data_IF_724231426311
#
_entry.id   IF_724231426311
#
_cell.length_a   1.000
_cell.length_b   1.000
_cell.length_c   1.000
_cell.angle_alpha   90.00
_cell.angle_beta   90.00
_cell.angle_gamma   90.00
#
_symmetry.space_group_name_H-M   'P 1'
#
loop_
_entity.id
_entity.type
_entity.pdbx_description
1 polymer ?
#
# COMPACT_ATOMS: atom_id res chain seq x y z
N UNK A 1 29.61 -4.78 25.39
CA UNK A 1 28.95 -4.45 24.35
C UNK A 1 28.16 -3.11 24.81
N UNK A 2 28.94 -1.96 24.51
CA UNK A 2 28.41 -0.51 24.81
C UNK A 2 27.16 -0.66 23.50
N UNK A 3 25.89 -0.82 23.85
CA UNK A 3 24.57 -0.47 23.52
C UNK A 3 24.44 0.78 23.08
N UNK A 4 25.01 1.39 21.78
CA UNK A 4 24.27 2.78 21.83
C UNK A 4 22.88 3.05 21.95
N UNK A 5 22.32 4.00 22.28
CA UNK A 5 20.97 3.79 22.57
C UNK A 5 20.43 4.51 21.25
N UNK A 6 19.22 4.08 20.77
CA UNK A 6 18.81 3.93 19.68
C UNK A 6 17.91 5.50 19.63
N UNK A 7 18.56 5.82 18.06
CA UNK A 7 18.26 7.26 17.73
C UNK A 7 17.52 7.77 17.30
N UNK A 8 16.15 8.43 17.33
CA UNK A 8 15.42 8.89 16.32
C UNK A 8 16.09 8.91 15.50
N UNK A 9 14.82 8.59 13.98
CA UNK A 9 15.32 8.84 12.79
C UNK A 9 14.69 9.93 11.65
N UNK A 10 15.84 10.76 11.77
CA UNK A 10 15.18 12.08 11.27
C UNK A 10 14.85 11.94 9.34
N UNK A 11 14.56 12.93 8.44
CA UNK A 11 14.30 13.14 7.56
C UNK A 11 13.19 13.14 6.77
N UNK A 12 12.79 13.61 5.68
CA UNK A 12 11.37 14.08 5.16
C UNK A 12 10.31 13.02 5.05
N UNK A 13 10.69 11.79 5.81
CA UNK A 13 10.00 10.80 5.79
C UNK A 13 9.08 10.61 7.20
N UNK A 14 9.81 11.31 7.84
CA UNK A 14 9.36 11.34 9.22
C UNK A 14 8.27 12.60 9.77
N UNK A 15 7.32 12.75 8.50
CA UNK A 15 6.45 13.52 9.07
C UNK A 15 5.26 13.64 10.18
N UNK A 16 4.66 14.14 10.21
CA UNK A 16 3.64 13.77 11.19
C UNK A 16 2.13 14.46 10.39
N UNK A 17 0.86 14.03 11.04
CA UNK A 17 -0.22 13.95 9.76
C UNK A 17 -0.38 15.35 10.37
N UNK A 18 -0.34 16.17 11.21
CA UNK A 18 -0.67 17.81 11.09
C UNK A 18 -0.02 18.20 10.08
N UNK A 19 1.03 17.85 10.14
CA UNK A 19 2.37 18.86 9.02
C UNK A 19 1.94 18.65 8.04
N UNK A 20 0.85 17.69 7.28
CA UNK A 20 0.56 17.49 5.97
C UNK A 20 -1.17 17.91 5.56
N UNK A 21 -1.58 18.13 7.15
CA UNK A 21 -2.93 18.78 6.79
C UNK A 21 -2.43 20.30 6.75
N UNK A 22 -1.34 21.04 7.07
CA UNK A 22 -1.28 22.25 7.15
C UNK A 22 -0.57 22.70 5.38
N UNK A 23 -0.20 21.60 4.91
CA UNK A 23 0.55 21.89 3.30
C UNK A 23 0.03 21.10 2.23
N UNK A 24 0.57 21.49 1.13
CA UNK A 24 -0.36 20.85 -0.38
C UNK A 24 0.91 20.50 -1.19
N UNK A 25 2.19 20.95 -0.42
CA UNK A 25 3.38 20.23 -1.12
C UNK A 25 3.47 19.14 -1.34
N UNK A 26 2.83 17.94 -1.17
CA UNK A 26 2.42 16.80 -1.47
C UNK A 26 1.59 16.04 -2.34
N UNK A 27 1.16 17.36 -2.75
CA UNK A 27 -0.07 17.38 -3.74
C UNK A 27 0.11 18.20 -5.30
N UNK A 28 0.41 17.10 -5.87
CA UNK A 28 0.88 17.69 -7.90
C UNK A 28 -0.39 17.62 -8.54
N UNK A 29 -0.58 18.67 -9.07
CA UNK A 29 -1.73 18.69 -9.99
C UNK A 29 -1.16 18.24 -11.35
N UNK A 30 -2.05 17.37 -12.38
CA UNK A 30 -1.92 17.38 -13.89
C UNK A 30 -1.85 18.82 -14.40
N UNK A 31 -1.11 19.25 -15.15
CA UNK A 31 -0.96 20.18 -15.78
C UNK A 31 -1.75 20.06 -17.60
N UNK A 32 -2.23 20.67 -18.22
CA UNK A 32 -3.62 20.67 -19.69
C UNK A 32 -2.51 19.78 -20.42
N UNK A 33 -1.00 20.47 -20.46
CA UNK A 33 0.06 19.24 -21.20
C UNK A 33 0.10 17.67 -21.14
N UNK A 34 0.31 17.95 -19.71
CA UNK A 34 0.25 16.44 -19.40
C UNK A 34 -1.28 15.38 -19.66
N UNK A 35 -2.01 16.20 -19.18
CA UNK A 35 -3.35 15.66 -19.81
C UNK A 35 -3.64 15.18 -21.87
N UNK A 36 -3.27 16.05 -22.08
CA UNK A 36 -3.18 15.90 -23.52
C UNK A 36 -1.96 14.86 -24.04
N UNK A 37 -0.82 14.96 -23.30
CA UNK A 37 -0.20 13.93 -23.47
C UNK A 37 -0.48 11.85 -22.98
N UNK A 38 -1.10 11.99 -21.94
CA UNK A 38 -2.18 10.89 -21.12
C UNK A 38 -3.39 10.35 -22.46
N UNK A 39 -3.76 11.66 -22.53
CA UNK A 39 -5.00 11.18 -23.85
C UNK A 39 -4.29 10.60 -25.64
N UNK A 40 -3.14 11.29 -25.64
CA UNK A 40 -2.62 10.90 -27.32
C UNK A 40 -1.97 9.72 -26.79
N UNK A 41 -1.16 8.89 -25.76
CA UNK A 41 -0.72 7.93 -25.49
C UNK A 41 -1.89 6.89 -25.48
N UNK A 42 -3.18 7.06 -24.76
CA UNK A 42 -3.85 6.36 -24.47
C UNK A 42 -4.93 6.15 -26.28
N UNK A 43 -4.99 6.93 -27.22
CA UNK A 43 -5.22 7.19 -28.51
C UNK A 43 -4.36 6.24 -29.40
N UNK A 44 -3.12 6.37 -29.31
CA UNK A 44 -2.25 5.07 -29.86
C UNK A 44 -1.98 3.98 -29.70
N UNK A 45 -2.27 3.36 -28.11
CA UNK A 45 -2.50 2.16 -27.48
C UNK A 45 -4.36 1.56 -27.83
N UNK A 46 -4.92 2.21 -27.92
CA UNK A 46 -6.62 1.85 -28.45
C UNK A 46 -6.18 1.89 -29.89
N UNK A 47 -5.17 3.00 -30.87
CA UNK A 47 -5.60 2.76 -32.63
C UNK A 47 -4.81 0.80 -32.95
N UNK A 48 -3.92 1.02 -31.38
CA UNK A 48 -3.36 -0.18 -31.89
C UNK A 48 -4.22 -1.89 -31.48
N UNK A 49 -5.42 -1.90 -30.89
CA UNK A 49 -6.05 -2.81 -30.39
C UNK A 49 -5.48 -3.84 -28.63
N UNK A 50 -4.30 -2.68 -28.24
CA UNK A 50 -4.11 -3.09 -27.03
C UNK A 50 -4.55 -3.50 -25.88
N UNK A 51 -4.38 -4.60 -25.38
CA UNK A 51 -5.11 -5.10 -24.00
C UNK A 51 -4.30 -4.28 -22.86
N UNK A 52 -4.46 -3.90 -22.00
CA UNK A 52 -4.14 -3.00 -21.00
C UNK A 52 -2.73 -4.02 -20.30
N UNK A 53 -3.02 -4.90 -20.36
CA UNK A 53 -2.14 -5.93 -19.57
C UNK A 53 -0.74 -5.56 -20.65
N UNK A 54 -1.08 -5.48 -21.72
CA UNK A 54 0.14 -5.90 -22.64
C UNK A 54 0.97 -4.45 -23.01
N UNK A 55 0.38 -3.60 -22.35
CA UNK A 55 1.02 -1.86 -22.92
C UNK A 55 2.55 -2.08 -22.07
N UNK A 56 3.48 -1.78 -22.66
CA UNK A 56 4.66 -1.56 -22.30
C UNK A 56 5.07 0.09 -21.71
N UNK A 57 5.83 0.50 -21.19
CA UNK A 57 6.41 1.78 -21.11
C UNK A 57 6.58 2.38 -22.94
N UNK A 58 7.16 1.85 -23.68
CA UNK A 58 7.57 2.54 -25.30
C UNK A 58 6.31 2.33 -25.94
N UNK A 59 5.29 1.26 -25.86
CA UNK A 59 3.81 1.62 -25.90
C UNK A 59 2.75 2.82 -25.49
N UNK A 60 3.26 3.00 -24.43
CA UNK A 60 2.48 4.40 -23.81
C UNK A 60 3.35 5.33 -23.88
N UNK A 61 3.96 6.56 -24.54
CA UNK A 61 4.88 7.31 -24.65
C UNK A 61 4.64 8.81 -23.51
N UNK A 62 5.09 9.15 -22.50
CA UNK A 62 5.26 10.23 -22.32
C UNK A 62 6.59 10.99 -22.15
N UNK A 63 6.50 11.95 -23.52
CA UNK A 63 7.77 12.27 -23.21
C UNK A 63 8.47 13.09 -22.52
N UNK A 64 7.25 14.33 -21.83
CA UNK A 64 7.61 15.48 -21.40
C UNK A 64 7.18 14.99 -19.93
N UNK A 65 5.83 14.27 -19.61
CA UNK A 65 5.82 13.72 -18.66
C UNK A 65 6.58 12.84 -17.81
N UNK A 66 7.20 12.03 -18.55
CA UNK A 66 8.24 11.21 -17.92
C UNK A 66 9.26 11.90 -16.89
N UNK A 67 9.94 12.85 -17.08
CA UNK A 67 10.75 13.68 -15.89
C UNK A 67 9.98 14.62 -14.86
N UNK A 68 8.49 14.83 -14.74
CA UNK A 68 8.00 14.67 -13.60
C UNK A 68 7.34 13.62 -13.19
N UNK A 69 7.38 12.53 -13.78
CA UNK A 69 7.34 10.71 -12.93
C UNK A 69 8.52 10.35 -11.86
N UNK A 70 9.50 10.63 -12.81
CA UNK A 70 10.69 10.25 -12.40
C UNK A 70 11.47 11.07 -10.49
N UNK A 71 10.58 12.63 -11.02
CA UNK A 71 10.74 13.78 -9.50
C UNK A 71 9.65 12.66 -8.54
N UNK A 72 8.54 12.05 -9.02
CA UNK A 72 7.51 11.81 -7.75
C UNK A 72 8.20 10.22 -7.61
N UNK A 73 8.79 9.52 -8.36
CA UNK A 73 9.76 8.42 -7.94
C UNK A 73 10.57 8.43 -6.80
N UNK A 74 11.42 9.57 -7.11
CA UNK A 74 12.35 10.00 -5.94
C UNK A 74 11.92 10.64 -4.85
N UNK A 75 10.47 11.62 -4.90
CA UNK A 75 9.91 12.02 -3.77
C UNK A 75 9.38 10.86 -2.91
N UNK A 76 9.29 9.47 -3.49
CA UNK A 76 8.24 8.58 -3.00
C UNK A 76 9.79 7.80 -2.31
N UNK A 77 10.48 7.63 -2.67
CA UNK A 77 12.36 6.68 -2.26
C UNK A 77 12.91 7.21 -1.73
N UNK A 78 13.24 8.92 -1.41
CA UNK A 78 14.10 9.96 -0.72
C UNK A 78 13.48 10.97 -0.21
N UNK A 79 11.99 11.35 -0.30
CA UNK A 79 11.17 11.97 0.17
C UNK A 79 10.43 11.92 1.48
N UNK A 80 9.06 12.04 1.23
CA UNK A 80 8.20 11.94 2.18
C UNK A 80 7.61 10.65 2.04
N UNK A 81 7.88 9.93 1.00
CA UNK A 81 7.02 8.12 1.16
C UNK A 81 5.67 8.57 0.33
N UNK A 82 5.33 10.19 -0.11
CA UNK A 82 3.90 9.97 -0.10
C UNK A 82 3.84 11.17 -1.81
N UNK A 83 3.03 10.63 -2.46
CA UNK A 83 2.71 12.00 -3.65
C UNK A 83 1.49 11.66 -3.87
N UNK A 84 0.46 12.79 -4.19
CA UNK A 84 -1.16 12.78 -4.32
C UNK A 84 -1.06 13.73 -5.84
N UNK A 85 -1.36 12.32 -6.90
CA UNK A 85 -1.37 13.01 -8.21
C UNK A 85 -2.50 13.35 -8.17
N UNK A 86 -3.51 14.68 -8.66
CA UNK A 86 -4.80 15.61 -8.70
C UNK A 86 -5.07 16.13 -9.96
N UNK A 87 -6.28 15.42 -10.23
CA UNK A 87 -6.82 16.22 -12.04
C UNK A 87 -7.03 15.66 -12.66
N UNK A 88 -7.09 14.12 -12.67
CA UNK A 88 -7.52 13.22 -14.06
C UNK A 88 -9.12 13.30 -13.81
N UNK A 89 -9.18 13.79 -15.57
CA UNK A 89 -11.06 13.85 -15.49
C UNK A 89 -11.44 12.62 -16.02
N UNK A 90 -11.53 11.76 -14.87
CA UNK A 90 -11.76 10.36 -14.83
C UNK A 90 -13.45 10.23 -15.60
N UNK A 91 -14.25 11.18 -15.46
CA UNK A 91 -15.81 10.85 -16.36
C UNK A 91 -15.33 11.24 -17.59
N UNK A 92 -14.25 11.30 -18.15
CA UNK A 92 -14.10 11.46 -19.77
C UNK A 92 -13.84 10.62 -20.53
N UNK A 93 -13.32 9.37 -19.34
CA UNK A 93 -12.92 7.84 -20.07
C UNK A 93 -13.76 6.80 -19.39
N UNK A 94 -14.02 5.27 -20.16
CA UNK A 94 -14.75 4.81 -19.37
C UNK A 94 -13.40 3.75 -18.55
N UNK A 95 -14.22 2.94 -17.65
CA UNK A 95 -12.94 2.28 -16.88
C UNK A 95 -12.31 1.13 -17.70
N UNK A 96 -12.20 0.69 -18.57
CA UNK A 96 -11.30 0.37 -19.54
C UNK A 96 -10.12 1.56 -19.85
N UNK A 97 -11.16 2.21 -20.49
CA UNK A 97 -9.91 3.51 -20.72
C UNK A 97 -9.10 3.77 -19.77
N UNK A 98 -9.84 4.05 -18.43
CA UNK A 98 -8.86 4.38 -16.85
C UNK A 98 -7.81 3.53 -16.61
N UNK A 99 -8.02 1.88 -17.01
CA UNK A 99 -7.04 0.89 -16.68
C UNK A 99 -5.57 1.09 -17.55
N UNK A 100 -6.06 1.36 -19.27
CA UNK A 100 -5.34 1.54 -19.81
C UNK A 100 -4.21 3.08 -19.68
N UNK A 101 -4.62 3.94 -19.18
CA UNK A 101 -4.01 5.24 -18.50
C UNK A 101 -3.54 5.16 -17.70
N UNK A 102 -3.91 3.94 -16.58
CA UNK A 102 -3.55 4.14 -15.13
C UNK A 102 -2.35 3.14 -15.51
N UNK A 103 -2.35 1.99 -15.44
CA UNK A 103 -1.51 1.10 -16.28
C UNK A 103 -0.08 1.67 -17.01
N UNK A 104 -0.18 2.26 -18.25
CA UNK A 104 0.73 3.08 -19.03
C UNK A 104 1.55 3.98 -18.03
N UNK A 105 0.80 4.93 -17.35
CA UNK A 105 1.64 5.63 -16.07
C UNK A 105 2.38 5.01 -15.26
N UNK A 106 1.86 3.63 -14.70
CA UNK A 106 2.11 2.91 -13.78
C UNK A 106 3.69 1.97 -14.40
N UNK A 107 3.61 2.28 -15.33
CA UNK A 107 5.54 1.50 -16.30
C UNK A 107 6.39 2.63 -16.03
N UNK A 108 5.42 3.73 -16.19
CA UNK A 108 6.68 4.54 -15.95
C UNK A 108 7.39 5.25 -14.65
N UNK A 109 6.22 4.44 -13.67
CA UNK A 109 6.45 4.54 -11.78
C UNK A 109 7.49 3.48 -11.74
N UNK A 110 7.34 2.29 -12.09
CA UNK A 110 7.89 0.97 -11.53
C UNK A 110 7.62 -0.06 -12.13
N UNK A 111 7.98 -1.14 -11.68
CA UNK A 111 7.43 -2.80 -12.78
C UNK A 111 6.04 -3.36 -11.88
N UNK A 112 4.69 -3.21 -12.15
CA UNK A 112 3.72 -3.59 -11.66
C UNK A 112 3.97 -4.89 -11.35
N UNK A 113 3.19 -5.56 -10.36
CA UNK A 113 3.20 -6.55 -9.18
C UNK A 113 1.82 -7.68 -9.01
N UNK A 114 1.74 -8.58 -9.38
CA UNK A 114 0.81 -9.50 -9.05
C UNK A 114 0.23 -9.24 -7.60
N UNK A 115 -1.00 -8.98 -7.11
CA UNK A 115 -1.50 -8.37 -5.82
C UNK A 115 -2.11 -9.93 -5.26
N UNK A 116 -2.77 -10.98 -6.05
CA UNK A 116 -2.99 -12.52 -5.73
C UNK A 116 -2.06 -13.37 -6.51
N UNK A 117 -2.62 -14.89 -6.07
CA UNK A 117 -2.16 -16.23 -6.55
C UNK A 117 -3.06 -15.95 -8.19
N UNK A 118 -4.09 -15.49 -8.26
CA UNK A 118 -5.12 -15.23 -9.76
C UNK A 118 -4.36 -14.57 -10.93
N UNK A 119 -3.66 -13.90 -10.76
CA UNK A 119 -2.69 -13.44 -11.78
C UNK A 119 -3.66 -11.61 -11.89
N UNK A 120 -4.21 -11.28 -10.30
CA UNK A 120 -4.50 -9.95 -10.47
C UNK A 120 -3.36 -8.80 -10.47
N UNK A 121 -3.39 -7.71 -11.73
CA UNK A 121 -2.25 -6.93 -11.85
C UNK A 121 -2.82 -5.45 -11.18
N UNK A 122 -4.44 -4.91 -11.80
CA UNK A 122 -5.07 -3.92 -11.27
C UNK A 122 -6.22 -4.79 -10.59
N UNK A 123 -5.77 -4.06 -8.75
CA UNK A 123 -6.52 -4.42 -7.87
C UNK A 123 -8.18 -3.54 -8.04
N UNK A 124 -9.53 -4.23 -8.13
CA UNK A 124 -10.44 -3.11 -7.95
C UNK A 124 -10.76 -3.32 -6.42
N UNK A 125 -10.51 -1.79 -5.51
CA UNK A 125 -11.48 -1.80 -4.44
C UNK A 125 -12.37 -1.18 -3.96
N UNK A 126 -13.32 -1.98 -4.22
CA UNK A 126 -14.74 -2.11 -4.12
C UNK A 126 -15.63 -2.93 -3.28
N UNK A 127 -16.83 -2.91 -2.64
CA UNK A 127 -17.43 -3.86 -1.67
C UNK A 127 -17.74 -5.01 -2.76
N UNK A 128 -17.20 -5.72 -2.41
CA UNK A 128 -17.53 -6.90 -3.36
C UNK A 128 -18.45 -8.44 -2.95
N UNK A 129 -18.53 -7.94 -1.56
CA UNK A 129 -18.77 -8.53 -0.38
C UNK A 129 -20.39 -8.29 0.22
N UNK A 130 -20.99 -7.14 -0.10
CA UNK A 130 -22.39 -6.79 -0.27
C UNK A 130 -23.14 -7.87 -0.23
N UNK A 131 -23.25 -9.26 -0.89
CA UNK A 131 -24.61 -10.06 -0.99
C UNK A 131 -23.85 -11.50 -0.07
N UNK A 132 -22.89 -11.15 0.53
CA UNK A 132 -22.38 -12.01 1.82
C UNK A 132 -22.47 -11.66 3.27
N UNK A 133 -22.95 -10.61 3.10
CA UNK A 133 -23.57 -9.82 4.94
C UNK A 133 -22.65 -9.50 5.62
N UNK A 134 -22.82 -9.29 6.63
CA UNK A 134 -21.45 -8.30 7.80
C UNK A 134 -20.47 -8.89 7.96
N UNK A 135 -19.69 -9.15 6.72
CA UNK A 135 -18.00 -9.78 7.06
C UNK A 135 -17.52 -9.24 7.45
N UNK A 136 -17.76 -7.61 8.35
CA UNK A 136 -17.04 -6.86 8.69
C UNK A 136 -16.81 -6.54 10.43
N UNK A 137 -17.90 -7.70 10.95
CA UNK A 137 -17.91 -8.00 12.33
C UNK A 137 -16.53 -8.68 13.15
N UNK A 138 -15.95 -7.92 14.17
CA UNK A 138 -14.93 -8.66 14.76
C UNK A 138 -14.86 -10.27 15.33
N UNK A 139 -14.14 -11.27 14.82
CA UNK A 139 -14.14 -12.37 14.72
C UNK A 139 -15.05 -13.45 13.53
N UNK A 140 -15.64 -12.97 12.64
CA UNK A 140 -15.72 -13.16 11.19
C UNK A 140 -15.29 -14.33 10.76
N UNK A 141 -15.13 -15.25 10.10
CA UNK A 141 -14.24 -16.27 9.20
C UNK A 141 -15.02 -16.34 7.77
N UNK A 142 -14.40 -16.80 6.68
CA UNK A 142 -14.93 -16.53 5.89
C UNK A 142 -15.66 -18.42 5.64
N UNK A 143 -16.73 -18.29 4.72
CA UNK A 143 -17.16 -19.64 4.55
C UNK A 143 -16.10 -20.57 4.51
N UNK A 144 -15.36 -20.73 4.26
CA UNK A 144 -14.17 -21.76 4.46
C UNK A 144 -13.92 -22.14 6.14
N UNK A 145 -13.91 -21.05 7.09
CA UNK A 145 -13.50 -21.49 8.21
C UNK A 145 -12.22 -20.39 7.85
N UNK A 146 -11.46 -20.16 7.37
CA UNK A 146 -10.53 -19.14 7.19
C UNK A 146 -10.65 -17.56 7.56
N UNK A 147 -9.39 -17.20 8.43
CA UNK A 147 -9.60 -16.27 8.97
C UNK A 147 -9.84 -14.78 7.99
N UNK A 148 -10.76 -14.24 8.62
CA UNK A 148 -10.74 -12.70 7.35
C UNK A 148 -9.85 -11.75 7.32
N UNK A 149 -8.73 -11.66 6.56
CA UNK A 149 -7.44 -10.83 5.94
C UNK A 149 -7.45 -9.53 5.80
N UNK A 150 -6.44 -8.66 5.76
CA UNK A 150 -6.86 -7.36 5.43
C UNK A 150 -7.11 -7.30 3.79
N UNK A 151 -6.64 -8.27 3.27
CA UNK A 151 -6.65 -8.77 1.81
C UNK A 151 -8.23 -8.53 1.38
N UNK A 152 -8.89 -9.38 2.20
CA UNK A 152 -10.20 -9.79 1.98
C UNK A 152 -11.19 -8.12 2.11
N UNK A 153 -10.53 -7.86 3.50
CA UNK A 153 -11.18 -6.66 4.29
C UNK A 153 -10.95 -5.17 3.21
N UNK A 154 -10.28 -5.19 2.44
CA UNK A 154 -10.16 -4.15 1.34
C UNK A 154 -11.07 -4.43 -0.02
N UNK A 155 -11.95 -5.04 0.05
CA UNK A 155 -13.20 -5.70 -0.99
C UNK A 155 -14.68 -5.94 -0.30
N UNK A 156 -14.41 -4.97 1.01
CA UNK A 156 -15.52 -4.98 1.54
C UNK A 156 -15.91 -3.37 1.98
N UNK A 157 -16.52 -3.15 2.47
CA UNK A 157 -17.46 -1.80 2.81
C UNK A 157 -16.62 -1.23 4.11
N UNK A 158 -16.20 -2.73 5.25
CA UNK A 158 -16.22 -2.36 6.47
C UNK A 158 -14.59 -1.14 6.81
N UNK A 159 -14.51 -1.16 7.76
CA UNK A 159 -13.00 -0.59 7.98
C UNK A 159 -11.49 -1.52 7.94
N UNK A 160 -10.38 -0.67 7.01
CA UNK A 160 -9.46 -1.22 6.74
C UNK A 160 -8.29 -0.83 7.98
N UNK A 161 -7.36 -1.18 8.96
CA UNK A 161 -6.81 -0.98 9.39
C UNK A 161 -5.60 -0.99 9.37
N UNK A 162 -4.71 0.17 9.55
CA UNK A 162 -3.43 0.10 9.33
C UNK A 162 -2.42 -0.80 8.57
N UNK A 163 -1.90 -0.77 7.77
CA UNK A 163 -1.08 -1.83 7.02
C UNK A 163 -0.15 -1.17 5.99
N UNK A 164 0.80 -2.24 5.78
CA UNK A 164 1.30 -2.07 4.41
C UNK A 164 1.01 -3.14 3.19
N UNK A 165 1.10 -2.64 2.24
CA UNK A 165 0.90 -3.78 0.98
C UNK A 165 2.03 -4.22 0.61
N UNK A 166 2.13 -5.64 -0.17
CA UNK A 166 3.53 -6.61 -0.49
C UNK A 166 3.73 -5.66 -1.33
N UNK A 167 4.96 -4.26 -1.40
CA UNK A 167 5.31 -3.91 -3.04
C UNK A 167 6.18 -2.75 -2.65
N UNK A 168 6.78 -2.27 -2.65
CA UNK A 168 7.51 -0.92 -2.72
C UNK A 168 6.71 0.41 -2.76
N UNK A 169 6.17 0.34 -3.73
CA UNK A 169 4.63 1.38 -3.79
C UNK A 169 3.80 0.89 -3.87
N UNK A 170 2.23 1.40 -2.82
CA UNK A 170 1.01 1.04 -4.00
C UNK A 170 0.70 2.65 -4.25
N UNK A 171 -0.51 2.43 -5.45
CA UNK A 171 -0.96 3.22 -5.89
C UNK A 171 -2.73 3.09 -5.93
N UNK A 172 -3.23 4.04 -5.66
CA UNK A 172 -4.38 4.22 -5.70
C UNK A 172 -5.44 5.26 -6.50
N UNK A 173 -5.69 5.33 -7.26
CA UNK A 173 -6.67 6.02 -8.35
C UNK A 173 -8.25 5.75 -8.01
N UNK A 174 -8.90 6.72 -7.62
CA UNK A 174 -10.24 6.92 -7.20
C UNK A 174 -11.04 7.08 -8.81
N UNK A 175 -11.67 5.93 -8.61
CA UNK A 175 -12.64 6.67 -10.36
C UNK A 175 -14.00 6.93 -9.35
N UNK A 176 -14.44 6.39 -8.37
CA UNK A 176 -15.65 6.83 -7.81
C UNK A 176 -15.67 6.53 -6.36
N UNK A 177 -16.40 7.90 -5.97
CA UNK A 177 -16.40 7.48 -4.29
C UNK A 177 -17.73 6.85 -3.96
N UNK A 178 -17.47 6.59 -2.77
CA UNK A 178 -19.07 5.73 -1.75
C UNK A 178 -19.92 7.17 -1.49
N UNK A 179 -20.83 6.72 -0.77
CA UNK A 179 -22.20 7.82 -0.70
C UNK A 179 -21.44 8.82 0.29
N UNK A 180 -20.54 7.90 1.02
CA UNK A 180 -20.17 8.19 2.78
C UNK A 180 -19.28 7.19 3.31
N UNK A 181 -18.29 7.84 3.74
CA UNK A 181 -17.60 7.58 4.30
C UNK A 181 -15.69 7.41 3.61
N UNK A 182 -15.18 6.06 3.81
CA UNK A 182 -14.47 5.61 2.80
C UNK A 182 -13.07 6.63 2.73
N UNK A 183 -12.83 7.57 3.85
CA UNK A 183 -11.48 8.51 4.37
C UNK A 183 -10.63 7.67 4.18
N UNK A 184 -9.63 8.09 3.28
CA UNK A 184 -8.48 7.34 3.13
C UNK A 184 -7.27 7.85 4.69
N UNK A 185 -6.46 6.87 5.74
CA UNK A 185 -6.03 7.45 6.34
C UNK A 185 -4.21 7.13 6.55
N UNK A 186 -3.70 8.25 6.00
CA UNK A 186 -2.27 7.82 6.17
C UNK A 186 -1.03 7.87 7.36
N UNK A 187 -0.14 7.75 7.74
CA UNK A 187 0.79 7.86 8.52
C UNK A 187 2.26 7.30 8.26
N UNK A 188 2.91 8.44 8.73
CA UNK A 188 4.60 7.86 8.68
C UNK A 188 4.78 6.84 9.64
N UNK A 189 5.73 6.20 9.06
CA UNK A 189 5.83 4.30 10.00
C UNK A 189 7.11 4.89 10.77
N UNK A 190 8.30 5.97 10.29
CA UNK A 190 9.26 6.87 10.99
C UNK A 190 8.52 7.36 12.13
N UNK A 191 7.88 8.06 11.91
CA UNK A 191 7.38 8.66 12.87
C UNK A 191 6.71 7.76 14.57
N UNK A 192 5.99 6.65 13.83
CA UNK A 192 5.33 5.88 14.60
C UNK A 192 6.38 5.40 15.53
N UNK A 193 7.57 5.21 14.39
CA UNK A 193 8.68 4.13 15.45
C UNK A 193 9.81 5.13 16.18
N UNK A 194 9.77 6.51 16.20
CA UNK A 194 10.15 7.64 17.21
C UNK A 194 9.55 8.06 18.15
N UNK A 195 8.31 8.08 17.90
CA UNK A 195 7.02 7.97 19.25
C UNK A 195 7.37 6.87 19.64
N UNK A 196 7.24 5.69 19.74
CA UNK A 196 7.42 4.92 20.46
C UNK A 196 8.86 4.94 20.79
N UNK A 197 9.54 4.61 19.84
CA UNK A 197 10.95 5.06 21.07
C UNK A 197 11.35 5.85 22.01
N UNK A 198 10.39 6.84 22.06
CA UNK A 198 10.26 8.10 23.13
C UNK A 198 9.42 7.33 24.51
N UNK A 199 8.70 7.15 24.06
CA UNK A 199 7.35 6.19 25.24
C UNK A 199 7.67 5.50 25.37
N UNK A 200 8.32 4.33 24.97
CA UNK A 200 8.12 3.14 25.49
C UNK A 200 9.54 2.35 25.16
N UNK A 201 11.01 2.77 25.22
CA UNK A 201 11.96 2.02 24.49
C UNK A 201 12.04 0.62 24.63
N UNK A 202 11.23 0.06 25.71
CA UNK A 202 11.20 -1.81 26.05
C UNK A 202 10.27 -2.52 24.42
N UNK A 203 9.35 -1.54 24.63
CA UNK A 203 8.64 -2.12 23.60
C UNK A 203 9.15 -1.74 22.36
N UNK A 204 9.79 -0.57 21.62
CA UNK A 204 10.14 -0.59 20.52
C UNK A 204 11.18 -1.51 20.33
N UNK A 205 12.14 -1.88 21.37
CA UNK A 205 13.17 -3.08 20.58
C UNK A 205 12.18 -4.65 20.53
N UNK A 206 10.87 -4.83 20.71
CA UNK A 206 10.35 -5.65 20.38
C UNK A 206 9.83 -5.81 18.96
N UNK A 207 9.49 -4.29 17.90
CA UNK A 207 9.31 -4.16 16.83
C UNK A 207 10.30 -4.23 16.09
N UNK A 208 11.44 -4.70 16.43
CA UNK A 208 12.76 -5.78 15.54
C UNK A 208 12.94 -6.85 15.53
N UNK A 209 12.10 -7.37 16.45
CA UNK A 209 12.14 -8.82 16.65
C UNK A 209 11.02 -9.38 15.64
N UNK A 210 11.32 -10.53 15.16
CA UNK A 210 10.45 -11.03 14.48
C UNK A 210 8.85 -11.58 14.77
N UNK A 211 8.14 -11.75 13.97
CA UNK A 211 6.33 -11.49 14.30
C UNK A 211 6.01 -12.59 13.00
N UNK A 212 5.24 -13.89 13.70
CA UNK A 212 4.98 -14.81 12.85
C UNK A 212 3.91 -14.28 11.83
N UNK A 213 3.70 -14.47 10.77
CA UNK A 213 2.23 -13.76 9.58
C UNK A 213 2.00 -14.83 8.99
N UNK A 214 0.63 -15.21 8.61
CA UNK A 214 -0.14 -16.00 7.81
C UNK A 214 0.29 -15.79 6.31
N UNK A 215 0.73 -17.19 5.52
CA UNK A 215 1.06 -16.88 4.35
C UNK A 215 -0.46 -17.08 3.41
N UNK A 216 -1.67 -17.06 3.94
CA UNK A 216 -2.84 -17.81 3.63
C UNK A 216 -3.75 -17.15 2.16
N UNK A 217 -3.67 -17.98 1.83
CA UNK A 217 -3.96 -17.23 -0.03
C UNK A 217 -2.76 -17.09 -0.96
N UNK A 218 -2.19 -17.27 -0.21
CA UNK A 218 -0.30 -16.73 -1.07
C UNK A 218 0.37 -17.96 -0.91
N UNK A 219 0.41 -19.53 -0.58
CA UNK A 219 1.08 -20.64 -0.76
C UNK A 219 1.08 -20.69 -1.82
N UNK A 220 2.23 -21.33 -2.22
CA UNK A 220 2.96 -22.51 -3.15
C UNK A 220 2.98 -23.24 -2.85
N UNK A 221 2.86 -24.41 -3.85
CA UNK A 221 2.82 -25.92 -3.45
C UNK A 221 4.14 -26.38 -2.60
N UNK A 222 4.35 -26.49 -1.46
CA UNK A 222 5.38 -26.73 -0.36
C UNK A 222 5.90 -26.08 0.64
N UNK A 223 5.29 -24.26 -0.05
CA UNK A 223 5.74 -23.05 0.96
C UNK A 223 4.97 -23.73 2.76
N UNK A 224 5.92 -22.99 3.53
CA UNK A 224 4.93 -22.72 4.90
C UNK A 224 3.84 -22.19 4.91
N UNK A 225 2.89 -22.31 5.61
CA UNK A 225 2.01 -21.66 5.95
C UNK A 225 1.88 -19.95 6.87
N UNK A 226 3.24 -20.34 6.86
CA UNK A 226 3.53 -18.64 7.35
C UNK A 226 5.50 -18.83 7.92
N UNK A 227 5.42 -17.34 7.16
CA UNK A 227 6.55 -16.49 7.80
C UNK A 227 6.82 -15.49 8.98
N UNK A 228 8.09 -15.22 9.27
CA UNK A 228 8.52 -14.62 10.52
C UNK A 228 9.23 -13.63 9.80
N UNK A 229 8.83 -12.31 10.12
CA UNK A 229 9.66 -10.98 10.02
C UNK A 229 9.29 -10.39 11.08
N UNK A 230 10.20 -9.35 11.03
CA UNK A 230 10.15 -8.03 12.14
C UNK A 230 9.12 -7.02 11.54
N UNK A 231 8.79 -5.97 12.24
CA UNK A 231 8.13 -4.75 11.98
C UNK A 231 9.05 -3.64 11.01
N UNK A 232 9.69 -4.07 11.91
CA UNK A 232 10.78 -2.25 11.40
C UNK A 232 12.01 -3.26 11.25
N UNK A 233 12.47 -2.39 10.42
CA UNK A 233 14.36 -2.91 9.98
C UNK A 233 15.15 -1.80 9.39
N UNK A 234 16.35 -1.96 9.36
CA UNK A 234 17.25 -0.71 8.91
C UNK A 234 18.26 -1.98 8.05
N UNK A 235 18.55 -1.40 6.95
CA UNK A 235 20.02 -1.78 6.09
C UNK A 235 20.45 -0.33 5.37
N UNK A 236 21.54 -0.07 5.88
CA UNK A 236 22.63 1.14 5.22
C UNK A 236 21.82 2.65 5.04
N UNK A 237 21.23 2.44 6.76
CA UNK A 237 20.85 3.56 7.23
C UNK A 237 19.46 4.24 6.56
N UNK A 238 19.14 3.03 6.14
CA UNK A 238 17.75 3.14 5.50
C UNK A 238 16.58 2.53 6.26
N UNK A 239 15.63 3.36 6.78
CA UNK A 239 14.54 2.64 7.45
C UNK A 239 13.66 1.76 6.79
N UNK A 240 12.95 0.37 7.24
CA UNK A 240 11.90 -0.40 6.30
C UNK A 240 10.78 -0.45 7.52
N UNK A 241 9.62 -0.88 6.99
CA UNK A 241 8.49 -1.15 7.83
C UNK A 241 7.88 -2.22 6.80
N UNK A 242 7.12 -3.40 8.09
CA UNK A 242 6.50 -4.61 6.82
C UNK A 242 5.29 -5.09 8.41
N UNK A 243 4.53 -4.21 8.03
CA UNK A 243 2.90 -3.94 8.92
C UNK A 243 1.96 -4.92 8.64
N UNK A 244 0.76 -5.63 9.80
CA UNK A 244 -0.43 -6.14 9.22
C UNK A 244 -0.51 -6.83 10.46
N UNK A 245 -1.35 -6.02 11.55
CA UNK A 245 -2.13 -6.69 12.37
C UNK A 245 -2.85 -8.18 12.23
N UNK A 246 -3.46 -7.69 11.12
CA UNK A 246 -4.64 -8.94 10.95
C UNK A 246 -3.52 -10.42 10.52
N UNK A 247 -2.41 -10.27 10.08
CA UNK A 247 -2.07 -11.45 9.41
C UNK A 247 -1.21 -12.11 10.47
N UNK A 248 -0.86 -11.03 11.64
CA UNK A 248 -0.05 -11.42 12.64
C UNK A 248 -1.07 -12.40 13.70
N UNK A 249 -2.41 -11.97 13.99
CA UNK A 249 -3.22 -12.48 14.53
C UNK A 249 -3.68 -14.13 13.76
N UNK A 250 -4.14 -14.02 12.80
CA UNK A 250 -4.35 -14.94 11.59
C UNK A 250 -3.28 -16.38 12.30
N UNK A 251 -2.08 -15.94 12.17
CA UNK A 251 -1.09 -16.77 12.29
C UNK A 251 -1.30 -17.18 13.78
N UNK A 252 -1.59 -16.61 14.56
CA UNK A 252 -1.48 -17.48 16.00
C UNK A 252 -2.57 -18.47 16.22
N UNK A 253 -3.55 -18.50 14.94
CA UNK A 253 -4.20 -19.72 15.01
C UNK A 253 -3.39 -21.14 14.48
N UNK A 254 -2.34 -21.31 14.01
CA UNK A 254 -1.35 -21.59 12.68
C UNK A 254 -0.96 -22.98 13.92
N UNK A 255 -0.81 -24.12 13.75
CA UNK A 255 -0.04 -24.84 15.20
C UNK A 255 1.08 -25.03 15.14
N UNK A 256 1.99 -24.89 15.97
CA UNK A 256 3.69 -25.16 15.65
C UNK A 256 4.04 -24.24 15.66
N UNK A 257 3.70 -22.46 15.54
CA UNK A 257 4.55 -21.47 15.66
C UNK A 257 4.38 -20.80 16.97
N UNK A 258 5.21 -20.20 17.48
CA UNK A 258 5.43 -19.24 18.98
C UNK A 258 4.01 -18.50 18.94
N UNK A 259 3.88 -18.51 20.08
CA UNK A 259 2.37 -17.44 20.81
C UNK A 259 3.29 -15.95 20.61
N UNK A 260 2.12 -14.95 20.32
CA UNK A 260 2.84 -13.61 21.22
C UNK A 260 2.53 -13.34 22.25
N UNK A 261 3.83 -12.99 22.96
CA UNK A 261 4.15 -12.61 24.58
C UNK A 261 3.50 -11.63 24.53
N UNK A 262 2.91 -11.61 26.09
CA UNK A 262 2.24 -9.80 26.49
C UNK A 262 2.74 -8.91 25.89
N UNK A 263 4.05 -9.21 25.82
CA UNK A 263 5.03 -7.43 25.87
C UNK A 263 4.78 -7.08 23.90
N UNK A 264 4.77 -8.53 23.51
CA UNK A 264 5.02 -7.78 21.75
C UNK A 264 3.50 -7.90 21.41
N UNK A 265 2.65 -8.33 22.18
CA UNK A 265 0.68 -7.90 22.07
C UNK A 265 0.70 -6.29 22.13
N UNK A 266 1.10 -5.74 23.27
CA UNK A 266 1.21 -4.55 24.08
C UNK A 266 1.63 -3.87 23.03
N UNK A 267 2.96 -4.20 22.12
CA UNK A 267 3.96 -3.32 21.39
C UNK A 267 3.29 -2.69 20.13
N UNK A 268 2.30 -4.03 19.93
CA UNK A 268 1.39 -3.68 18.69
C UNK A 268 -0.07 -2.98 18.77
N UNK A 269 -0.23 -3.23 20.13
CA UNK A 269 -1.48 -2.10 20.61
C UNK A 269 -0.61 -0.62 20.55
N UNK A 270 0.34 -0.42 21.15
CA UNK A 270 0.78 0.86 21.12
C UNK A 270 0.78 1.38 19.75
N UNK A 271 1.68 0.94 18.70
CA UNK A 271 1.51 0.92 17.28
C UNK A 271 0.62 1.60 16.88
N UNK A 272 -0.61 0.74 17.13
CA UNK A 272 -2.34 1.20 16.28
C UNK A 272 -2.51 2.30 17.33
N UNK A 273 -2.32 2.44 18.10
CA UNK A 273 -2.65 4.06 19.12
C UNK A 273 -1.83 4.87 18.03
N UNK A 274 -0.48 4.61 18.07
CA UNK A 274 0.45 5.70 17.80
C UNK A 274 -0.19 6.22 16.13
N UNK A 275 -0.34 5.02 15.61
CA UNK A 275 -0.56 5.12 14.06
C UNK A 275 -1.91 6.19 14.11
N UNK A 276 -2.98 6.13 15.17
CA UNK A 276 -4.44 6.55 15.13
C UNK A 276 -4.14 8.04 15.24
N UNK A 277 -3.02 8.61 16.23
CA UNK A 277 -3.06 9.49 16.66
C UNK A 277 -2.46 10.20 15.68
N UNK A 278 -1.58 9.79 15.10
CA UNK A 278 -0.15 10.45 14.19
C UNK A 278 -0.81 10.61 12.84
N UNK A 279 -2.01 10.26 12.50
CA UNK A 279 -2.20 10.01 11.38
C UNK A 279 -2.98 11.31 10.27
N UNK A 280 -2.72 11.33 9.27
CA UNK A 280 -3.39 12.16 8.45
C UNK A 280 -4.69 11.68 7.66
N UNK A 281 -6.03 12.20 7.80
CA UNK A 281 -6.96 11.67 7.03
C UNK A 281 -7.32 12.89 6.07
N UNK A 282 -8.10 12.19 4.68
CA UNK A 282 -8.04 12.60 3.59
C UNK A 282 -9.51 12.13 2.73
N UNK A 283 -10.01 12.22 2.09
CA UNK A 283 -10.95 12.04 1.04
C UNK A 283 -10.63 11.90 -0.07
N UNK A 284 -10.45 10.78 -0.91
CA UNK A 284 -9.80 10.67 -2.04
C UNK A 284 -11.26 11.37 -3.30
N UNK A 285 -10.66 12.23 -4.10
CA UNK A 285 -11.47 12.91 -5.15
C UNK A 285 -11.52 11.39 -6.63
N UNK A 286 -12.40 12.04 -7.34
CA UNK A 286 -12.37 11.13 -8.54
C UNK A 286 -11.30 11.59 -9.49
N UNK A 287 -10.69 11.37 -9.76
CA UNK A 287 -9.57 11.45 -10.60
C UNK A 287 -8.31 11.72 -9.46
N UNK A 288 -8.08 11.28 -8.41
CA UNK A 288 -6.89 11.22 -7.83
C UNK A 288 -6.02 10.02 -7.36
N UNK A 289 -4.82 10.13 -7.83
CA UNK A 289 -3.95 8.80 -7.41
C UNK A 289 -3.19 9.06 -6.35
N UNK A 290 -3.69 8.33 -5.23
CA UNK A 290 -2.68 8.42 -4.47
C UNK A 290 -1.70 7.17 -4.06
N UNK A 291 -0.17 7.57 -4.57
CA UNK A 291 1.07 7.11 -4.54
C UNK A 291 1.99 6.41 -2.72
N UNK A 292 2.27 5.74 -2.84
CA UNK A 292 2.43 5.24 -0.96
C UNK A 292 3.39 4.63 -1.11
N UNK A 293 5.01 4.90 -0.39
CA UNK A 293 5.96 3.88 -0.18
C UNK A 293 5.40 3.46 0.83
N UNK A 294 5.07 1.84 0.90
CA UNK A 294 4.75 0.56 1.70
C UNK A 294 6.32 0.35 3.10
N UNK A 295 7.47 1.12 2.49
CA UNK A 295 8.84 0.86 3.44
C UNK A 295 8.77 2.35 4.71
N UNK A 296 8.20 3.23 4.33
CA UNK A 296 8.13 4.09 5.09
C UNK A 296 6.65 5.15 5.72
N UNK A 297 5.41 4.56 5.11
CA UNK A 297 4.16 4.92 5.37
C UNK A 297 3.20 3.51 5.48
N UNK A 298 2.24 3.78 6.34
CA UNK A 298 1.00 2.94 6.78
C UNK A 298 -0.17 3.42 6.24
N UNK A 299 -1.14 2.74 5.72
CA UNK A 299 -2.98 3.33 5.46
C UNK A 299 -3.44 2.76 5.59
N UNK A 300 -4.82 3.58 5.75
CA UNK A 300 -6.10 2.36 6.03
C UNK A 300 -6.80 3.38 5.50
N UNK A 301 -8.21 2.72 6.01
CA UNK A 301 -9.38 3.13 5.49
C UNK A 301 -10.59 3.02 6.03
N UNK A 302 -11.78 4.73 6.54
CA UNK A 302 -12.69 4.10 7.50
C UNK A 302 -13.78 3.42 6.18
N UNK A 303 -14.92 3.03 7.50
CA UNK A 303 -15.76 1.98 6.33
C UNK A 303 -16.76 3.30 5.67
N UNK A 304 -17.20 2.60 4.77
CA UNK A 304 -18.01 3.48 4.15
C UNK A 304 -19.64 3.05 3.75
N UNK A 305 -20.35 3.33 2.91
CA UNK A 305 -21.24 3.48 2.97
C UNK A 305 -21.84 3.75 0.67
N UNK A 306 -22.34 2.60 0.01
CA UNK A 306 -22.77 2.70 -1.71
C UNK A 306 -23.77 3.07 -1.44
N UNK A 307 -24.03 3.67 -2.56
CA UNK A 307 -25.59 4.21 -3.29
C UNK A 307 -26.03 3.60 -4.68
N UNK A 308 -25.57 2.42 -4.60
CA UNK A 308 -25.41 1.94 -6.13
C UNK A 308 -26.62 1.86 -7.35
N UNK A 309 -27.99 2.58 -6.93
CA UNK A 309 -29.02 3.18 -7.31
C UNK A 309 -28.63 4.22 -7.90
N UNK A 310 -28.02 5.07 -6.74
CA UNK A 310 -27.62 6.35 -7.22
C UNK A 310 -25.83 7.15 -8.28
N UNK A 311 -25.66 5.30 -8.61
CA UNK A 311 -23.83 5.59 -9.15
C UNK A 311 -22.78 6.24 -8.41
N UNK A 312 -23.27 5.85 -7.14
CA UNK A 312 -22.28 5.81 -6.29
C UNK A 312 -21.70 4.78 -5.67
N UNK A 313 -21.63 4.09 -5.59
CA UNK A 313 -20.90 2.63 -5.52
C UNK A 313 -19.00 2.73 -5.64
N UNK A 314 -18.44 2.97 -4.70
CA UNK A 314 -16.94 2.77 -4.36
C UNK A 314 -16.19 2.02 -5.39
N UNK A 315 -15.43 2.94 -6.17
CA UNK A 315 -14.51 1.98 -7.03
C UNK A 315 -12.86 2.70 -6.99
N UNK A 316 -11.76 2.25 -6.89
CA UNK A 316 -10.38 2.36 -6.53
C UNK A 316 -9.81 1.23 -7.96
N UNK A 317 -9.14 1.86 -8.19
CA UNK A 317 -8.06 0.86 -8.87
C UNK A 317 -6.70 0.93 -8.27
N UNK A 318 -6.20 -0.04 -7.87
CA UNK A 318 -4.97 -0.32 -6.97
C UNK A 318 -3.90 -0.98 -7.96
N UNK A 319 -2.96 -0.71 -8.04
CA UNK A 319 -1.72 -1.04 -8.65
C UNK A 319 -0.58 -1.05 -7.44
N UNK A 320 0.12 -2.45 -7.33
CA UNK A 320 1.38 -2.51 -6.81
C UNK A 320 2.75 -2.36 -7.42
N UNK A 321 3.50 -1.14 -6.82
CA UNK A 321 5.02 -1.51 -8.27
C UNK A 321 6.34 -1.99 -7.65
N UNK A 322 7.15 -2.37 -7.60
CA UNK A 322 8.49 -2.29 -7.63
C UNK A 322 9.10 -1.19 -8.37
N UNK A 323 9.95 -0.23 -7.59
CA UNK A 323 10.38 0.67 -8.17
C UNK A 323 11.71 0.69 -8.29
N UNK A 324 12.41 1.06 -9.44
CA UNK A 324 13.77 1.15 -10.18
C UNK A 324 15.14 1.62 -8.76
N UNK A 325 14.48 2.40 -8.33
CA UNK A 325 15.36 3.07 -7.02
C UNK A 325 14.71 2.95 -5.23
N UNK A 326 14.22 1.70 -5.66
CA UNK A 326 13.97 1.13 -4.26
C UNK A 326 15.28 0.89 -3.57
N UNK A 327 15.04 0.72 -2.21
CA UNK A 327 16.30 0.72 -1.09
C UNK A 327 16.40 -0.73 -0.77
N UNK A 328 17.91 -1.12 -0.53
CA UNK A 328 17.80 -2.35 0.08
C UNK A 328 17.47 -2.41 1.23
N UNK A 329 16.79 -3.53 1.45
CA UNK A 329 15.75 -4.22 2.93
C UNK A 329 17.00 -5.01 3.63
N UNK A 330 16.64 -5.16 4.94
CA UNK A 330 17.49 -6.47 5.97
C UNK A 330 17.70 -7.33 5.51
N UNK A 331 18.58 -8.09 5.84
CA UNK A 331 18.70 -9.98 5.72
C UNK A 331 17.56 -10.41 6.46
N UNK A 332 16.38 -11.24 6.34
CA UNK A 332 15.86 -11.90 6.16
C UNK A 332 14.37 -11.32 5.25
N UNK A 333 14.27 -10.47 5.23
CA UNK A 333 13.43 -9.35 4.43
C UNK A 333 12.76 -10.12 2.88
N UNK A 334 13.77 -10.64 2.54
CA UNK A 334 13.86 -12.20 1.22
C UNK A 334 12.60 -12.78 1.48
N UNK A 335 12.32 -13.10 2.41
CA UNK A 335 11.46 -14.46 3.00
C UNK A 335 10.05 -13.77 1.94
N UNK A 336 9.79 -12.43 2.58
CA UNK A 336 8.41 -12.12 1.36
C UNK A 336 8.51 -10.96 0.81
N UNK A 337 9.67 -10.62 0.58
CA UNK A 337 10.14 -9.52 -0.75
C UNK A 337 10.76 -10.24 -2.26
N UNK A 338 11.24 -11.67 -2.11
CA UNK A 338 12.08 -11.91 -2.77
C UNK A 338 12.91 -11.87 -2.96
N UNK A 339 13.36 -10.05 -2.81
CA UNK A 339 15.01 -9.79 -3.26
C UNK A 339 15.10 -8.76 -2.20
N UNK A 340 16.03 -8.56 -1.81
CA UNK A 340 16.36 -7.21 -0.55
C UNK A 340 17.77 -6.78 -1.45
N UNK A 341 17.85 -6.84 -2.52
CA UNK A 341 18.94 -6.12 -2.94
C UNK A 341 18.44 -4.64 -3.97
N UNK A 342 18.44 -3.24 -3.40
CA UNK A 342 18.30 -1.97 -4.51
C UNK A 342 18.01 -2.15 -5.84
N UNK A 343 16.50 -1.88 -6.12
CA UNK A 343 16.30 -1.66 -7.63
C UNK A 343 16.06 -2.69 -8.19
N UNK A 344 16.04 -3.97 -7.17
CA UNK A 344 15.67 -5.74 -7.59
C UNK A 344 14.26 -5.45 -8.03
N UNK A 345 14.11 -6.40 -8.82
CA UNK A 345 12.40 -6.59 -9.03
C UNK A 345 12.30 -7.40 -8.17
N UNK A 346 10.88 -7.26 -7.47
CA UNK A 346 10.85 -7.39 -5.59
C UNK A 346 9.10 -7.11 -5.89
N UNK A 347 8.67 -7.94 -3.99
CA UNK A 347 7.11 -7.99 -3.77
C UNK A 347 6.10 -8.69 -4.91
N UNK A 348 4.78 -8.52 -4.34
CA UNK A 348 3.77 -9.34 -4.92
C UNK A 348 4.09 -10.03 -5.12
N UNK A 349 2.83 -10.93 -5.36
CA UNK A 349 2.32 -12.28 -5.38
C UNK A 349 3.27 -13.17 -6.37
N UNK A 350 3.64 -14.08 -5.99
CA UNK A 350 4.32 -14.72 -7.45
C UNK A 350 2.49 -15.80 -7.33
N UNK A 351 2.76 -15.60 -9.16
CA UNK A 351 1.94 -17.11 -9.84
C UNK A 351 2.05 -18.62 -9.54
N UNK A 352 0.92 -19.04 -9.08
CA UNK A 352 0.58 -20.83 -9.21
C UNK A 352 1.57 -21.49 -10.30
#
# INVERSE_FOLDING_TARGET
MSTTAAQPITGPCAWLGAELANSTSWIRRFTPAELAELDAALGAVKARGLAWRGITREDFPLPRFSAALAAVRDELEHGRGLVLLRGLPVERYTEDELRQLYWGLGTHLGTPRYQNAHGELIGEVRDELRAYGAVNQPGVVQATGAPVTSRYKARSSGPLRFHTDRADVVGLLCVRRARAGGVSKIVSSVAINNAILARRPDLHALLYQDYYRTREGEERGGDRRWYALPVFGVRDGRFTSQYSRTFVEAAQRIDGIPKLTRAQDEALDLLAEVAEELCFEMELEPGDIQLLNNHVTYHARTAFEDDAAGGRDRLLFRLWLSLPNSRALPPGFDVLWGSIEPGALRGGIAQA
#
